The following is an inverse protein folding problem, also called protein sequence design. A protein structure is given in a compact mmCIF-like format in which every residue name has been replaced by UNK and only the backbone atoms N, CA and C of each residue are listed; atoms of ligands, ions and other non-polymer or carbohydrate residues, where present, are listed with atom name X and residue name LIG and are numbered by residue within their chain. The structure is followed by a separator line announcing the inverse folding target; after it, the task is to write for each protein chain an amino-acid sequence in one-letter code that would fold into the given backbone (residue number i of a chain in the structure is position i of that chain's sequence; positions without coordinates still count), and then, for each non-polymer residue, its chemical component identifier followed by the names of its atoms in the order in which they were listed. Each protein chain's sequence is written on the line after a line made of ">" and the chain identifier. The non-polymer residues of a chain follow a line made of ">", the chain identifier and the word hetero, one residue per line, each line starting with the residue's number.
data_IF_806718507047
#
_entry.id   IF_806718507047
#
_cell.length_a   1.000
_cell.length_b   1.000
_cell.length_c   1.000
_cell.angle_alpha   90.00
_cell.angle_beta   90.00
_cell.angle_gamma   90.00
#
_symmetry.space_group_name_H-M   'P 1'
#
loop_
_entity.id
_entity.type
_entity.pdbx_description
1 polymer ?
#
# COMPACT_ATOMS: atom_id res chain seq x y z
N UNK A 1 -1.25 12.89 24.56
CA UNK A 1 -1.07 12.70 22.74
C UNK A 1 -1.68 14.24 22.67
N UNK A 2 -1.06 14.66 21.29
CA UNK A 2 -1.31 16.10 21.02
C UNK A 2 -2.41 15.57 19.45
N UNK A 3 -3.35 16.14 19.22
CA UNK A 3 -4.27 15.66 17.83
C UNK A 3 -3.02 16.41 16.70
N UNK A 4 -3.16 15.15 15.50
CA UNK A 4 -2.42 15.51 14.63
C UNK A 4 -3.30 15.00 13.58
N UNK A 5 -3.09 16.76 12.49
CA UNK A 5 -3.76 16.71 11.06
C UNK A 5 -3.35 15.55 9.87
N UNK A 6 -4.08 14.57 9.44
CA UNK A 6 -3.85 14.14 8.54
C UNK A 6 -4.41 14.31 7.29
N UNK A 7 -3.48 13.90 5.77
CA UNK A 7 -4.61 14.16 4.75
C UNK A 7 -5.58 12.94 4.94
N UNK A 8 -7.12 13.17 4.52
CA UNK A 8 -7.71 12.10 4.07
C UNK A 8 -7.81 10.53 3.42
N UNK A 9 -6.96 10.79 2.54
CA UNK A 9 -6.24 9.02 1.67
C UNK A 9 -5.56 8.38 3.10
N UNK A 10 -5.32 9.40 3.95
CA UNK A 10 -4.28 8.87 5.14
C UNK A 10 -5.46 8.22 6.15
N UNK A 11 -6.20 9.16 6.53
CA UNK A 11 -7.54 8.84 7.16
C UNK A 11 -8.26 8.04 7.08
N UNK A 12 -8.47 7.94 5.40
CA UNK A 12 -9.29 6.63 5.09
C UNK A 12 -8.28 5.01 5.66
N UNK A 13 -7.26 5.32 5.46
CA UNK A 13 -6.35 3.80 5.31
C UNK A 13 -6.20 4.04 6.69
N UNK A 14 -5.90 4.79 7.69
CA UNK A 14 -6.28 4.11 9.39
C UNK A 14 -7.39 3.63 9.81
N UNK A 15 -8.69 4.02 9.50
CA UNK A 15 -9.80 3.65 9.90
C UNK A 15 -10.14 2.28 8.76
N UNK A 16 -9.88 2.47 7.86
CA UNK A 16 -9.38 0.43 7.44
C UNK A 16 -8.93 -0.22 8.43
N UNK A 17 -7.45 -0.05 8.46
CA UNK A 17 -6.77 -0.78 9.26
C UNK A 17 -7.52 -0.88 10.60
N UNK A 18 -7.60 0.04 11.17
CA UNK A 18 -8.63 -0.04 12.75
C UNK A 18 -10.15 -1.45 12.53
N UNK A 19 -10.21 -1.39 11.59
CA UNK A 19 -10.86 -2.34 11.34
C UNK A 19 -10.64 -3.97 10.89
N UNK A 20 -9.73 -3.94 10.85
CA UNK A 20 -8.78 -5.23 10.40
C UNK A 20 -7.67 -6.20 11.49
N UNK A 21 -8.34 -5.66 12.82
CA UNK A 21 -8.27 -6.72 13.71
C UNK A 21 -6.25 -6.93 13.80
N UNK A 22 -6.02 -6.05 12.69
CA UNK A 22 -3.95 -5.65 13.12
C UNK A 22 -3.48 -5.08 13.77
N UNK A 23 -3.07 -5.56 15.03
CA UNK A 23 -2.56 -4.57 16.15
C UNK A 23 -1.51 -4.55 15.88
N UNK A 24 -0.55 -3.76 15.29
CA UNK A 24 1.23 -3.47 15.06
C UNK A 24 1.29 -2.06 15.35
N UNK A 25 3.43 -1.69 15.28
CA UNK A 25 3.19 -0.44 15.05
C UNK A 25 3.59 -0.48 13.75
N UNK A 26 2.76 1.18 13.68
CA UNK A 26 3.02 1.28 12.11
C UNK A 26 3.91 2.37 11.84
N UNK A 27 4.56 2.27 11.12
CA UNK A 27 5.61 3.66 10.92
C UNK A 27 4.85 4.37 9.38
N UNK A 28 4.82 5.45 9.79
CA UNK A 28 4.03 6.73 8.46
C UNK A 28 4.84 7.69 8.37
N UNK A 29 5.35 7.71 7.13
CA UNK A 29 6.80 9.00 7.23
C UNK A 29 5.47 10.31 7.62
N UNK A 30 4.58 10.17 6.94
CA UNK A 30 3.55 11.87 6.96
C UNK A 30 3.30 11.57 8.66
N UNK A 31 3.80 11.05 9.45
CA UNK A 31 3.14 10.71 10.86
C UNK A 31 4.66 10.77 11.95
N UNK A 32 5.66 9.84 11.38
CA UNK A 32 6.88 9.76 12.35
C UNK A 32 7.56 10.70 11.84
N UNK A 33 7.85 11.15 10.61
CA UNK A 33 8.93 12.64 10.28
C UNK A 33 8.95 13.42 10.59
N UNK A 34 9.24 14.60 11.26
CA UNK A 34 8.94 15.82 11.68
C UNK A 34 8.77 16.74 9.96
N UNK A 35 7.44 17.03 9.00
CA UNK A 35 7.85 17.79 7.49
C UNK A 35 8.16 19.32 8.01
N UNK A 36 8.35 19.79 9.55
CA UNK A 36 8.82 21.38 9.18
C UNK A 36 10.36 21.17 9.50
N UNK A 37 10.97 20.79 10.04
CA UNK A 37 12.23 20.30 9.78
C UNK A 37 12.77 19.44 8.85
N UNK A 38 13.72 20.18 7.80
CA UNK A 38 14.77 19.77 6.55
C UNK A 38 15.41 18.89 6.85
N UNK A 39 16.05 19.13 8.38
CA UNK A 39 17.33 18.67 8.55
C UNK A 39 17.05 17.08 8.70
N UNK A 40 15.89 17.00 9.47
CA UNK A 40 15.34 15.55 10.22
C UNK A 40 14.90 14.87 9.02
N UNK A 41 14.06 15.40 8.03
CA UNK A 41 13.56 14.64 6.75
C UNK A 41 14.70 14.39 5.76
N UNK A 42 15.59 14.72 5.90
CA UNK A 42 16.47 14.86 4.64
C UNK A 42 17.22 13.77 5.27
N UNK A 43 17.48 13.18 6.53
CA UNK A 43 18.12 12.63 7.46
C UNK A 43 17.35 10.80 7.60
N UNK A 44 15.87 10.98 8.00
CA UNK A 44 14.64 10.34 7.21
C UNK A 44 14.73 9.38 6.37
N UNK A 45 14.62 10.38 5.06
CA UNK A 45 14.99 9.88 3.67
C UNK A 45 15.95 9.24 3.57
N UNK A 46 17.14 8.85 4.27
CA UNK A 46 18.28 8.03 3.95
C UNK A 46 17.78 6.60 4.06
N UNK A 47 17.39 6.68 5.71
CA UNK A 47 17.09 5.82 6.79
C UNK A 47 16.04 4.54 6.07
N UNK A 48 15.45 5.31 5.14
CA UNK A 48 13.78 4.93 4.79
C UNK A 48 14.17 3.04 4.06
N UNK A 49 15.24 3.38 3.51
CA UNK A 49 15.97 2.25 3.04
C UNK A 49 15.66 1.02 3.89
N UNK A 50 16.13 1.16 5.15
CA UNK A 50 16.84 0.34 6.31
C UNK A 50 15.02 0.24 7.17
N UNK A 51 13.94 1.42 7.24
CA UNK A 51 13.12 1.05 7.91
C UNK A 51 11.83 0.29 7.37
N UNK A 52 12.32 -0.09 5.35
CA UNK A 52 11.21 -0.97 5.01
C UNK A 52 12.17 -2.09 4.62
N UNK A 53 13.21 -2.74 4.75
CA UNK A 53 14.06 -4.04 5.11
C UNK A 53 13.89 -4.49 6.25
N UNK A 54 13.56 -3.68 6.89
CA UNK A 54 13.45 -3.96 8.77
C UNK A 54 12.41 -4.51 9.44
N UNK A 55 11.13 -3.90 8.00
CA UNK A 55 9.39 -3.85 8.52
C UNK A 55 8.80 -5.55 8.73
N UNK A 56 8.40 -6.05 9.79
CA UNK A 56 7.84 -7.36 9.45
C UNK A 56 7.08 -7.17 8.26
N UNK A 57 6.21 -6.19 7.79
CA UNK A 57 5.07 -5.92 6.37
C UNK A 57 5.34 -5.22 6.32
N UNK A 58 5.22 -4.80 4.70
CA UNK A 58 5.07 -3.28 4.05
C UNK A 58 3.82 -3.51 3.48
N UNK A 59 2.70 -2.57 3.86
CA UNK A 59 1.59 -2.26 3.07
C UNK A 59 1.36 -1.65 2.33
N UNK A 60 0.70 -2.36 1.44
CA UNK A 60 0.31 -1.08 0.07
C UNK A 60 -0.87 -0.64 0.28
N UNK A 61 -1.66 0.59 0.47
CA UNK A 61 -2.56 1.63 0.37
C UNK A 61 -2.94 1.99 -1.41
N UNK A 62 -4.22 0.55 -1.78
CA UNK A 62 -4.57 1.19 -3.23
C UNK A 62 -5.94 2.59 -3.19
N UNK A 63 -6.07 2.57 -1.83
CA UNK A 63 -7.37 3.39 -1.41
C UNK A 63 -8.52 3.07 -1.31
N UNK A 64 -9.67 3.21 -1.21
CA UNK A 64 -10.68 2.90 -0.69
C UNK A 64 -11.64 1.95 -1.92
N UNK A 65 -12.16 1.03 -2.13
CA UNK A 65 -12.50 0.55 -2.37
C UNK A 65 -13.61 1.23 -3.44
N UNK A 66 -13.80 1.24 -4.73
CA UNK A 66 -14.51 2.14 -5.60
C UNK A 66 -15.77 0.69 -6.44
N UNK A 67 -16.96 1.37 -6.50
CA UNK A 67 -17.48 0.53 -6.93
C UNK A 67 -17.15 -0.32 -8.18
N UNK A 68 -17.39 -1.47 -8.55
CA UNK A 68 -17.03 -2.27 -8.67
C UNK A 68 -17.78 -3.49 -9.52
N UNK A 69 -17.65 -3.40 -10.85
CA UNK A 69 -18.34 -4.83 -11.51
C UNK A 69 -17.46 -6.07 -10.55
N UNK A 70 -18.66 -6.91 -10.66
CA UNK A 70 -18.85 -8.36 -10.58
C UNK A 70 -16.85 -9.21 -11.07
N UNK A 71 -16.80 -8.90 -12.30
CA UNK A 71 -15.73 -9.42 -12.59
C UNK A 71 -14.35 -8.85 -12.16
N UNK A 72 -14.36 -7.80 -11.66
CA UNK A 72 -13.41 -7.36 -11.08
C UNK A 72 -13.12 -7.60 -9.49
N UNK A 73 -14.45 -7.91 -9.14
CA UNK A 73 -14.59 -7.95 -7.50
C UNK A 73 -13.97 -10.09 -7.49
N UNK A 74 -14.63 -10.70 -8.63
CA UNK A 74 -13.81 -12.15 -8.86
C UNK A 74 -11.99 -12.61 -8.89
N UNK A 75 -11.67 -11.37 -10.23
CA UNK A 75 -10.73 -11.22 -10.09
C UNK A 75 -9.91 -10.47 -8.68
N UNK A 76 -10.23 -10.12 -7.98
CA UNK A 76 -9.42 -9.39 -7.03
C UNK A 76 -9.04 -11.11 -5.62
N UNK A 77 -10.70 -11.13 -5.70
CA UNK A 77 -10.37 -12.85 -4.91
C UNK A 77 -10.14 -13.50 -5.41
N UNK A 78 -9.22 -13.95 -6.56
CA UNK A 78 -8.78 -14.91 -7.02
C UNK A 78 -7.26 -14.46 -6.82
N UNK A 79 -6.73 -13.16 -7.12
CA UNK A 79 -5.79 -12.39 -6.45
C UNK A 79 -5.25 -12.73 -5.60
N UNK A 80 -5.72 -12.52 -4.73
CA UNK A 80 -5.76 -12.26 -3.15
C UNK A 80 -5.56 -13.89 -2.34
N UNK A 81 -6.17 -15.01 -3.11
CA UNK A 81 -5.58 -16.29 -2.83
C UNK A 81 -4.72 -17.16 -3.30
N UNK A 82 -3.94 -16.72 -4.49
CA UNK A 82 -2.87 -17.05 -5.24
C UNK A 82 -1.83 -16.75 -4.31
N UNK A 83 -1.28 -17.78 -3.91
CA UNK A 83 0.40 -17.67 -3.27
C UNK A 83 1.32 -17.97 -3.86
N UNK A 84 1.16 -18.14 -5.07
CA UNK A 84 2.37 -18.59 -5.52
C UNK A 84 1.94 -17.83 -7.19
N UNK A 85 2.42 -16.24 -7.80
CA UNK A 85 2.55 -15.94 -9.35
C UNK A 85 3.25 -17.17 -10.08
N UNK A 86 2.54 -17.60 -10.62
CA UNK A 86 2.62 -19.17 -11.29
C UNK A 86 2.28 -18.21 -12.87
N UNK A 87 3.15 -18.08 -14.12
CA UNK A 87 3.06 -17.05 -15.18
C UNK A 87 1.57 -18.09 -16.20
N UNK A 88 1.73 -19.15 -15.34
CA UNK A 88 0.60 -20.44 -16.15
C UNK A 88 -0.75 -20.07 -15.54
N UNK A 89 -1.25 -19.52 -14.27
CA UNK A 89 -2.39 -18.94 -13.59
C UNK A 89 -2.81 -18.10 -14.29
N UNK A 90 -2.22 -16.97 -14.95
CA UNK A 90 -2.39 -15.60 -16.15
C UNK A 90 -3.23 -15.86 -17.28
N UNK A 91 -3.36 -17.45 -17.68
CA UNK A 91 -3.50 -17.37 -18.90
C UNK A 91 -4.83 -17.52 -19.61
N UNK A 92 -5.20 -16.25 -19.91
CA UNK A 92 -6.50 -15.94 -20.69
C UNK A 92 -7.89 -15.31 -19.60
N UNK A 93 -7.92 -15.05 -18.84
CA UNK A 93 -8.68 -15.29 -17.90
C UNK A 93 -9.02 -13.51 -17.45
N UNK A 94 -10.36 -13.20 -18.14
CA UNK A 94 -10.90 -12.04 -18.18
C UNK A 94 -10.89 -11.25 -17.10
N UNK A 95 -11.84 -12.03 -15.60
CA UNK A 95 -11.52 -11.56 -14.04
C UNK A 95 -10.11 -11.44 -13.81
N UNK A 96 -9.37 -11.90 -13.86
CA UNK A 96 -7.89 -11.58 -13.41
C UNK A 96 -7.39 -10.26 -14.69
N UNK A 97 -7.25 -10.23 -15.93
CA UNK A 97 -6.97 -9.17 -16.26
C UNK A 97 -8.01 -7.76 -16.02
N UNK A 98 -9.19 -7.51 -15.94
CA UNK A 98 -10.24 -6.66 -15.47
C UNK A 98 -9.63 -6.22 -13.58
N UNK A 99 -9.14 -7.12 -12.96
CA UNK A 99 -8.66 -6.83 -11.58
C UNK A 99 -7.63 -6.49 -11.53
N UNK A 100 -6.23 -6.45 -12.45
CA UNK A 100 -5.22 -6.08 -12.75
C UNK A 100 -5.25 -4.54 -13.40
N UNK A 101 -6.10 -4.22 -14.29
CA UNK A 101 -6.51 -2.85 -15.16
C UNK A 101 -6.78 -2.10 -13.80
N UNK A 102 -7.74 -2.51 -13.47
CA UNK A 102 -8.49 -1.90 -11.57
C UNK A 102 -7.26 -1.04 -10.85
N UNK A 103 -6.62 -2.48 -10.81
CA UNK A 103 -5.48 -1.91 -9.38
C UNK A 103 -4.68 -1.25 -10.29
N UNK A 104 -4.10 -1.14 -11.41
CA UNK A 104 -3.13 -0.57 -12.19
C UNK A 104 -3.37 0.73 -12.56
N UNK A 105 -4.91 0.80 -12.57
CA UNK A 105 -5.16 2.39 -12.61
C UNK A 105 -5.07 3.39 -11.10
N UNK A 106 -5.21 3.06 -10.50
CA UNK A 106 -5.12 3.21 -8.96
C UNK A 106 -3.56 4.67 -8.74
N UNK A 107 -4.08 5.68 -8.22
CA UNK A 107 -3.09 6.64 -8.15
C UNK A 107 -2.01 6.26 -7.59
N UNK A 108 -1.55 5.17 -6.72
CA UNK A 108 -0.95 4.63 -5.65
C UNK A 108 0.28 4.64 -6.78
N UNK A 109 0.67 3.86 -8.09
CA UNK A 109 1.68 4.00 -8.99
C UNK A 109 2.33 4.77 -9.59
N UNK A 110 1.78 6.17 -9.38
CA UNK A 110 2.00 7.22 -9.78
C UNK A 110 3.50 7.64 -9.07
N UNK A 111 3.31 7.27 -7.58
CA UNK A 111 4.33 7.58 -6.21
C UNK A 111 5.70 7.44 -6.79
N UNK A 112 6.29 8.39 -6.72
CA UNK A 112 8.18 8.01 -7.07
C UNK A 112 8.85 6.84 -6.15
N UNK A 113 8.09 7.17 -4.65
CA UNK A 113 9.02 6.18 -3.76
C UNK A 113 8.43 4.78 -4.04
N UNK A 114 7.59 4.59 -4.64
CA UNK A 114 6.85 3.05 -4.57
C UNK A 114 7.64 1.92 -5.49
N UNK A 115 9.23 2.26 -5.95
CA UNK A 115 10.31 1.46 -6.25
C UNK A 115 10.66 0.89 -4.76
N UNK A 116 11.26 1.84 -4.02
CA UNK A 116 11.15 1.40 -2.71
C UNK A 116 10.45 0.69 -1.20
N UNK A 117 9.54 0.68 -1.94
CA UNK A 117 8.41 -0.04 -0.87
C UNK A 117 8.67 -1.37 -1.61
N UNK A 118 8.33 -1.92 -3.38
CA UNK A 118 8.37 -3.29 -3.95
C UNK A 118 10.15 -4.07 -3.22
N UNK A 119 11.04 -3.00 -3.51
CA UNK A 119 12.62 -3.59 -3.74
C UNK A 119 13.15 -4.16 -2.62
N UNK A 120 12.35 -3.33 -1.05
CA UNK A 120 13.21 -3.75 -0.54
C UNK A 120 12.55 -4.09 0.64
N UNK A 121 11.16 -4.52 0.57
CA UNK A 121 10.40 -5.01 1.15
C UNK A 121 10.72 -6.84 1.53
N UNK A 122 11.15 -7.45 2.06
CA UNK A 122 11.03 -8.43 2.61
C UNK A 122 10.27 -9.57 2.78
#
# INVERSE_FOLDING_TARGET
>A
GQAFCVRNNLGDFLRAFSVCDDFGLLYIDAICINQGDLAEKSSQVRLQSTIYSQATRVLCWLGVPTDTSEIVEEGLHRLARSKDWSSDDTGDDASVSAALEYIAGRPYWRRTWIVQEFLLAR
#
